data_IF_950119733341
#
_entry.id   IF_950119733341
#
_cell.length_a   1.000
_cell.length_b   1.000
_cell.length_c   1.000
_cell.angle_alpha   90.00
_cell.angle_beta   90.00
_cell.angle_gamma   90.00
#
_symmetry.space_group_name_H-M   'P 1'
#
loop_
_entity.id
_entity.type
_entity.pdbx_description
1 polymer ?
#
# COMPACT_ATOMS: atom_id res chain seq x y z
N UNK A 1 14.47 12.19 -1.92
CA UNK A 1 13.44 11.45 -3.41
C UNK A 1 13.17 12.76 -3.80
N UNK A 2 13.34 12.46 -5.08
CA UNK A 2 12.63 13.85 -6.10
C UNK A 2 11.09 12.35 -6.29
N UNK A 3 10.16 13.44 -6.16
CA UNK A 3 8.81 13.03 -6.29
C UNK A 3 8.17 13.66 -7.53
N UNK A 4 7.40 13.12 -8.35
CA UNK A 4 6.42 13.83 -9.05
C UNK A 4 5.00 12.96 -9.05
N UNK A 5 3.86 13.90 -8.35
CA UNK A 5 2.91 13.93 -7.93
C UNK A 5 1.74 14.11 -9.42
N UNK A 6 1.13 12.78 -9.63
CA UNK A 6 0.70 12.41 -10.87
C UNK A 6 -0.76 13.00 -10.06
N UNK A 7 -2.10 14.27 -10.34
CA UNK A 7 -3.39 14.22 -9.52
C UNK A 7 -4.25 15.30 -10.41
N UNK A 8 -5.23 15.18 -10.22
CA UNK A 8 -6.36 15.78 -10.87
C UNK A 8 -5.90 17.34 -10.79
N UNK A 9 -6.12 18.25 -11.75
CA UNK A 9 -6.22 19.77 -11.69
C UNK A 9 -7.07 20.97 -11.43
N UNK A 10 -7.91 20.01 -12.32
CA UNK A 10 -9.34 20.58 -12.26
C UNK A 10 -10.52 19.26 -12.31
N UNK A 11 -11.80 20.21 -12.08
CA UNK A 11 -13.02 19.11 -11.84
C UNK A 11 -12.80 18.49 -10.45
N UNK A 12 -12.28 18.72 -9.45
CA UNK A 12 -12.17 18.41 -8.36
C UNK A 12 -12.69 18.96 -7.50
N UNK A 13 -13.59 17.91 -6.05
CA UNK A 13 -14.02 18.28 -4.92
C UNK A 13 -12.66 19.39 -4.26
N UNK A 14 -13.35 20.21 -3.29
CA UNK A 14 -12.26 20.82 -2.47
C UNK A 14 -11.98 19.71 -1.37
N UNK A 15 -12.76 18.71 -0.92
CA UNK A 15 -12.27 18.38 -0.05
C UNK A 15 -11.05 16.94 -0.51
N UNK A 16 -11.38 16.71 -1.94
CA UNK A 16 -10.18 15.65 -2.62
C UNK A 16 -8.96 16.70 -2.76
N UNK A 17 -9.00 18.03 -3.15
CA UNK A 17 -7.43 18.95 -3.01
C UNK A 17 -6.92 19.07 -1.88
N UNK A 18 -7.91 19.07 -0.76
CA UNK A 18 -7.81 19.24 0.41
C UNK A 18 -6.77 18.13 0.97
N UNK A 19 -7.17 16.59 0.60
CA UNK A 19 -6.64 15.58 1.08
C UNK A 19 -5.02 15.50 0.05
N UNK A 20 -5.04 15.72 -1.46
CA UNK A 20 -4.03 16.19 -1.77
C UNK A 20 -2.94 17.02 -1.33
N UNK A 21 -3.27 18.57 -1.40
CA UNK A 21 -2.90 18.92 -0.52
C UNK A 21 -1.78 18.53 1.19
N UNK A 22 -2.55 17.98 1.83
CA UNK A 22 -2.12 17.36 3.09
C UNK A 22 -1.06 16.35 2.60
N UNK A 23 -1.33 15.54 1.71
CA UNK A 23 -0.41 14.38 1.31
C UNK A 23 0.99 14.59 0.74
N UNK A 24 0.91 15.92 -0.07
CA UNK A 24 2.14 16.30 -0.31
C UNK A 24 2.72 17.45 0.95
N UNK A 25 2.72 18.09 1.53
CA UNK A 25 2.91 18.64 3.03
C UNK A 25 3.43 17.49 3.88
N UNK A 26 2.86 16.35 3.94
CA UNK A 26 3.17 15.42 4.73
C UNK A 26 4.94 14.93 4.19
N UNK A 27 4.60 14.79 2.69
CA UNK A 27 5.95 14.18 1.57
C UNK A 27 6.95 15.58 2.20
N UNK A 28 6.77 16.69 1.97
CA UNK A 28 7.62 17.45 2.19
C UNK A 28 8.08 17.80 3.68
N UNK A 29 7.36 17.48 4.59
CA UNK A 29 7.69 17.22 6.12
C UNK A 29 8.95 16.25 6.26
N UNK A 30 8.48 15.09 5.81
CA UNK A 30 9.48 14.10 5.24
C UNK A 30 10.78 14.17 4.60
N UNK A 31 11.05 15.11 4.29
CA UNK A 31 12.39 15.69 3.56
C UNK A 31 12.21 15.18 1.95
N UNK A 32 11.26 15.03 1.62
CA UNK A 32 11.08 14.61 0.15
C UNK A 32 10.77 15.71 -0.49
N UNK A 33 11.54 16.04 -2.09
CA UNK A 33 11.16 17.39 -2.85
C UNK A 33 10.00 16.55 -3.52
N UNK A 34 9.07 17.35 -4.08
CA UNK A 34 7.64 17.35 -4.46
C UNK A 34 7.13 17.63 -5.40
N UNK A 35 7.50 17.29 -6.91
CA UNK A 35 6.29 18.54 -8.11
C UNK A 35 5.64 17.53 -7.65
N UNK A 36 4.43 19.16 -8.08
CA UNK A 36 3.02 19.01 -7.75
C UNK A 36 2.71 20.23 -8.82
N UNK A 37 2.14 19.43 -10.42
CA UNK A 37 2.13 20.10 -11.67
C UNK A 37 0.55 21.06 -11.12
N UNK A 38 -0.39 21.68 -10.22
CA UNK A 38 -0.78 22.83 -9.72
C UNK A 38 -0.06 23.98 -9.55
N UNK A 39 1.34 24.10 -8.80
CA UNK A 39 1.99 24.37 -8.33
C UNK A 39 3.11 24.98 -8.93
N UNK A 40 3.74 23.66 -9.46
CA UNK A 40 5.13 23.13 -10.14
C UNK A 40 5.30 23.61 -11.98
N UNK A 41 3.87 23.42 -12.04
CA UNK A 41 3.59 23.46 -13.77
C UNK A 41 2.78 24.52 -13.87
N UNK A 42 3.17 25.32 -15.34
CA UNK A 42 2.28 26.67 -15.40
C UNK A 42 1.46 25.63 -16.42
N UNK A 43 0.30 25.88 -15.48
CA UNK A 43 -1.29 25.67 -16.37
C UNK A 43 -1.91 26.32 -17.63
N UNK A 44 -1.48 27.43 -18.25
CA UNK A 44 -1.69 28.00 -18.75
C UNK A 44 -1.37 27.52 -20.14
N UNK A 45 -1.99 26.53 -20.96
CA UNK A 45 -1.58 26.27 -22.26
C UNK A 45 -3.18 25.58 -22.97
N UNK A 46 -3.71 26.33 -23.55
CA UNK A 46 -5.24 26.06 -24.25
C UNK A 46 -5.42 25.11 -25.34
N UNK A 47 -3.98 24.29 -25.08
CA UNK A 47 -3.24 23.18 -26.13
C UNK A 47 -2.98 21.75 -25.17
N UNK A 48 -2.32 21.64 -24.39
CA UNK A 48 -1.92 21.19 -23.55
C UNK A 48 -0.66 20.70 -23.63
N UNK A 49 0.07 20.87 -24.64
CA UNK A 49 1.53 20.14 -25.29
C UNK A 49 2.33 20.55 -24.33
N UNK A 50 2.54 21.69 -24.27
CA UNK A 50 3.66 22.29 -22.97
C UNK A 50 3.51 21.76 -22.00
N UNK A 51 2.46 22.10 -21.53
CA UNK A 51 1.74 21.31 -19.99
C UNK A 51 2.72 19.60 -20.02
N UNK A 52 2.06 18.97 -21.08
CA UNK A 52 2.49 17.50 -21.26
C UNK A 52 4.42 17.27 -21.57
N UNK A 53 4.99 18.19 -22.04
CA UNK A 53 6.36 18.53 -21.88
C UNK A 53 6.73 18.83 -20.66
N UNK A 54 6.41 19.82 -19.92
CA UNK A 54 6.66 19.99 -18.63
C UNK A 54 6.76 19.17 -17.67
N UNK A 55 5.61 18.25 -17.85
CA UNK A 55 5.32 17.12 -17.25
C UNK A 55 6.13 15.88 -17.42
N UNK A 56 6.49 15.62 -18.82
CA UNK A 56 7.11 14.70 -18.85
C UNK A 56 8.68 14.58 -18.58
N UNK A 57 9.62 15.50 -18.73
CA UNK A 57 10.21 16.15 -17.96
C UNK A 57 10.57 15.97 -16.74
N UNK A 58 9.79 16.47 -15.65
CA UNK A 58 9.56 16.20 -13.82
C UNK A 58 9.18 14.81 -13.65
N UNK A 59 8.55 14.26 -14.93
CA UNK A 59 8.60 12.90 -14.85
C UNK A 59 10.17 11.98 -14.83
N UNK A 60 10.73 12.32 -15.89
CA UNK A 60 12.38 11.75 -16.02
C UNK A 60 13.14 12.61 -14.96
N UNK A 61 13.34 13.32 -14.69
CA UNK A 61 13.71 14.18 -13.36
C UNK A 61 13.81 13.26 -12.07
N UNK A 62 11.88 12.61 -12.06
CA UNK A 62 11.88 11.97 -10.58
C UNK A 62 12.50 10.31 -10.49
N UNK A 63 12.51 10.34 -9.26
CA UNK A 63 12.90 8.87 -8.59
C UNK A 63 12.06 7.98 -8.41
N UNK A 64 10.28 8.47 -7.73
CA UNK A 64 9.39 7.94 -7.72
C UNK A 64 8.24 8.82 -8.51
N UNK A 65 7.24 8.24 -8.65
CA UNK A 65 5.59 8.88 -9.34
C UNK A 65 4.69 8.32 -8.41
N UNK A 66 4.17 9.44 -8.10
CA UNK A 66 2.94 8.95 -6.80
C UNK A 66 1.90 9.69 -7.56
N UNK A 67 0.59 8.38 -7.46
CA UNK A 67 -0.34 8.89 -7.89
C UNK A 67 -1.69 8.72 -7.16
N UNK A 68 -2.13 10.19 -7.08
CA UNK A 68 -4.08 10.71 -6.92
C UNK A 68 -4.91 9.92 -7.93
N UNK A 69 -5.51 8.85 -7.73
CA UNK A 69 -6.49 8.57 -9.20
C UNK A 69 -7.91 8.96 -8.92
N UNK A 70 -8.02 9.90 -10.18
CA UNK A 70 -9.33 10.11 -10.82
C UNK A 70 -9.23 9.50 -11.73
N UNK A 71 -10.39 8.78 -12.30
CA UNK A 71 -10.66 8.42 -13.91
C UNK A 71 -11.50 9.28 -14.58
N UNK A 72 -11.57 10.37 -14.25
CA UNK A 72 -12.22 11.74 -14.83
C UNK A 72 -11.11 12.34 -15.33
N UNK A 73 -9.74 12.19 -15.29
CA UNK A 73 -8.41 13.18 -15.17
C UNK A 73 -7.64 12.59 -16.41
N UNK A 74 -8.48 13.46 -17.35
CA UNK A 74 -7.48 12.70 -18.70
C UNK A 74 -5.88 12.94 -18.70
N UNK A 75 -5.39 14.62 -18.19
CA UNK A 75 -4.19 14.87 -18.03
C UNK A 75 -3.45 13.50 -16.82
N UNK A 76 -3.84 13.21 -16.09
CA UNK A 76 -3.52 12.16 -14.81
C UNK A 76 -3.39 10.91 -16.21
N UNK A 77 -3.90 10.66 -16.67
CA UNK A 77 -4.06 9.59 -17.56
C UNK A 77 -2.76 9.39 -18.67
N UNK A 78 -2.67 10.51 -19.02
CA UNK A 78 -1.87 10.96 -20.02
C UNK A 78 -0.27 10.57 -19.20
N UNK A 79 -0.15 11.07 -17.89
CA UNK A 79 0.57 11.10 -17.40
C UNK A 79 1.35 9.82 -16.72
N UNK A 80 0.17 9.07 -16.60
CA UNK A 80 0.30 7.54 -16.33
C UNK A 80 0.95 7.03 -17.20
N UNK A 81 0.30 7.37 -18.67
CA UNK A 81 1.37 6.19 -19.68
C UNK A 81 2.46 6.89 -20.01
N UNK A 82 2.70 8.08 -19.96
CA UNK A 82 4.31 8.25 -20.21
C UNK A 82 5.20 7.43 -18.73
N UNK A 83 4.72 7.99 -17.36
CA UNK A 83 4.90 7.11 -15.83
C UNK A 83 5.74 5.57 -16.20
N UNK A 84 4.78 5.07 -17.09
CA UNK A 84 4.26 3.59 -17.03
C UNK A 84 5.57 3.16 -18.70
N UNK A 85 5.33 4.12 -19.55
CA UNK A 85 6.36 3.97 -20.92
C UNK A 85 7.96 4.18 -20.27
N UNK A 86 8.09 5.13 -19.69
CA UNK A 86 9.26 5.32 -19.05
C UNK A 86 9.73 4.67 -17.56
N UNK A 87 9.09 3.53 -17.37
CA UNK A 87 9.63 2.41 -16.72
C UNK A 87 9.88 3.12 -15.15
N UNK A 88 9.13 3.79 -14.67
CA UNK A 88 9.50 4.71 -13.96
C UNK A 88 8.43 3.77 -12.11
N UNK A 89 8.87 4.13 -11.41
CA UNK A 89 8.26 3.38 -9.93
C UNK A 89 7.07 4.20 -9.64
N UNK A 90 6.11 3.23 -10.03
CA UNK A 90 4.37 4.13 -9.97
C UNK A 90 4.07 3.77 -8.17
N UNK A 91 3.80 4.76 -7.17
CA UNK A 91 3.17 4.59 -5.86
C UNK A 91 1.71 5.05 -6.63
N UNK A 92 0.28 4.30 -6.24
CA UNK A 92 -1.05 4.46 -5.84
C UNK A 92 -1.29 5.03 -4.58
N UNK A 93 -1.32 6.55 -4.75
CA UNK A 93 -1.86 7.53 -2.96
C UNK A 93 -3.03 6.92 -2.50
N UNK A 94 -3.78 6.92 -3.12
CA UNK A 94 -5.73 7.09 -2.36
C UNK A 94 -6.09 5.81 -2.66
N UNK A 95 -5.59 4.68 -2.66
CA UNK A 95 -5.48 3.01 -2.68
C UNK A 95 -6.88 2.85 -2.86
N UNK A 96 -7.17 3.26 -1.48
CA UNK A 96 -8.46 2.98 -0.66
C UNK A 96 -10.12 3.62 -1.45
N UNK A 97 -9.95 4.23 -1.89
CA UNK A 97 -10.38 5.45 -2.98
C UNK A 97 -10.87 4.83 -4.06
N UNK A 98 -10.05 3.56 -4.85
CA UNK A 98 -9.95 3.30 -6.24
C UNK A 98 -10.71 2.12 -6.16
N UNK A 99 -11.80 1.50 -6.86
CA UNK A 99 -12.09 0.41 -6.81
C UNK A 99 -11.69 -0.69 -7.70
N UNK A 100 -12.12 -2.14 -7.47
CA UNK A 100 -11.98 -2.71 -8.85
C UNK A 100 -13.03 -2.58 -9.70
N UNK A 101 -12.85 -2.98 -11.25
CA UNK A 101 -13.55 -3.32 -12.15
C UNK A 101 -13.99 -4.46 -12.60
N UNK A 102 -15.08 -4.89 -13.29
CA UNK A 102 -15.36 -6.25 -13.72
C UNK A 102 -14.66 -6.31 -15.06
N UNK A 103 -14.29 -5.39 -15.53
CA UNK A 103 -13.61 -5.09 -16.83
C UNK A 103 -11.73 -4.63 -17.33
N UNK A 104 -11.38 -4.73 -18.04
CA UNK A 104 -9.91 -4.12 -18.34
C UNK A 104 -10.44 -2.71 -18.13
N UNK A 105 -9.78 -2.10 -16.87
CA UNK A 105 -9.83 -0.92 -16.66
C UNK A 105 -7.78 -0.07 -15.90
N UNK A 106 -7.66 0.83 -16.34
CA UNK A 106 -6.86 1.98 -15.15
C UNK A 106 -7.07 1.72 -14.05
N UNK A 107 -8.69 1.57 -13.24
CA UNK A 107 -8.25 1.17 -11.89
C UNK A 107 -7.48 0.03 -11.44
N UNK A 108 -7.95 -0.98 -12.04
CA UNK A 108 -7.38 -2.38 -12.29
C UNK A 108 -6.41 -2.63 -12.40
N UNK A 109 -5.59 -1.86 -13.06
CA UNK A 109 -4.09 -1.68 -13.61
C UNK A 109 -3.47 -1.22 -12.15
N UNK A 110 -3.89 0.35 -11.98
CA UNK A 110 -3.61 0.92 -10.82
C UNK A 110 -3.14 -0.07 -9.46
N UNK A 111 -4.58 -0.82 -9.10
CA UNK A 111 -4.61 -1.46 -8.31
C UNK A 111 -3.16 -2.51 -8.22
N UNK A 112 -2.86 -3.11 -9.49
CA UNK A 112 -2.21 -4.42 -9.69
C UNK A 112 -0.85 -3.60 -9.45
N UNK A 113 -0.08 -2.52 -9.93
CA UNK A 113 0.86 -2.18 -9.85
C UNK A 113 0.99 -1.13 -8.52
N UNK A 114 -0.19 -0.81 -7.48
CA UNK A 114 -0.15 -0.97 -6.33
C UNK A 114 0.72 -1.98 -4.89
N UNK A 115 -0.12 -3.28 -5.74
CA UNK A 115 0.19 -4.60 -5.08
C UNK A 115 1.74 -5.06 -5.31
N UNK A 116 2.23 -4.72 -6.01
CA UNK A 116 3.28 -5.01 -6.58
C UNK A 116 4.42 -4.08 -5.76
N UNK A 117 4.43 -3.56 -5.13
CA UNK A 117 5.11 -2.19 -4.01
C UNK A 117 5.06 -2.70 -2.59
N UNK A 118 4.06 -3.35 -2.18
CA UNK A 118 3.84 -4.73 -1.14
C UNK A 118 5.05 -5.70 -1.18
N UNK A 119 4.69 -6.29 -2.41
CA UNK A 119 5.71 -7.62 -2.99
C UNK A 119 7.46 -6.91 -2.78
N UNK A 120 7.65 -5.85 -3.16
CA UNK A 120 9.05 -4.84 -3.27
C UNK A 120 9.64 -5.18 -1.72
N UNK A 121 8.56 -4.54 -1.14
CA UNK A 121 8.81 -3.83 0.27
C UNK A 121 8.73 -5.00 1.16
N UNK A 122 8.21 -6.45 1.00
CA UNK A 122 8.45 -8.00 1.11
C UNK A 122 9.46 -9.06 0.73
N UNK A 123 10.07 -8.30 -0.33
CA UNK A 123 11.07 -9.03 -1.50
C UNK A 123 10.75 -10.08 -2.05
N UNK A 124 9.23 -9.72 -2.53
CA UNK A 124 8.83 -10.32 -3.49
C UNK A 124 7.61 -11.60 -3.31
N UNK A 125 7.68 -12.19 -1.77
CA UNK A 125 7.34 -12.84 -1.28
C UNK A 125 5.26 -12.53 -1.29
N UNK A 126 4.73 -11.90 -2.27
CA UNK A 126 3.32 -12.10 -1.97
C UNK A 126 2.81 -11.08 -2.60
N UNK A 127 2.12 -11.98 -3.30
CA UNK A 127 1.10 -11.61 -4.52
C UNK A 127 -0.37 -11.64 -4.38
N UNK A 128 -1.15 -10.75 -4.41
CA UNK A 128 -2.64 -11.25 -4.49
C UNK A 128 -3.35 -12.39 -5.14
N UNK A 129 -2.87 -12.33 -6.68
CA UNK A 129 -3.51 -12.52 -7.68
C UNK A 129 -2.54 -14.17 -8.05
N UNK A 130 -1.92 -14.86 -7.10
CA UNK A 130 -1.69 -16.02 -7.72
C UNK A 130 -2.78 -17.12 -7.88
N UNK A 131 -2.77 -18.08 -8.88
CA UNK A 131 -3.78 -19.16 -9.24
C UNK A 131 -4.67 -20.12 -8.19
N UNK A 132 -3.26 -20.14 -6.65
CA UNK A 132 -3.66 -20.58 -5.70
C UNK A 132 -4.09 -19.71 -4.00
N UNK A 133 -4.63 -18.92 -4.73
CA UNK A 133 -4.91 -17.88 -3.58
C UNK A 133 -6.52 -18.25 -3.25
N UNK A 134 -7.30 -18.54 -4.49
CA UNK A 134 -8.56 -19.43 -4.69
C UNK A 134 -8.55 -20.49 -3.70
N UNK A 135 -7.53 -20.71 -3.62
CA UNK A 135 -7.25 -22.74 -3.40
C UNK A 135 -6.81 -22.36 -2.05
N UNK A 136 -6.65 -20.83 -1.70
CA UNK A 136 -6.23 -20.74 -0.12
C UNK A 136 -7.38 -20.93 0.90
N UNK A 137 -8.63 -20.47 0.94
CA UNK A 137 -9.93 -20.60 0.73
C UNK A 137 -9.95 -22.26 1.26
N UNK A 138 -9.35 -23.26 0.01
CA UNK A 138 -9.71 -24.45 0.38
C UNK A 138 -8.92 -25.27 0.96
N UNK A 139 -8.65 -25.07 2.20
CA UNK A 139 -7.99 -25.50 3.24
C UNK A 139 -7.43 -25.39 4.47
N UNK A 140 -7.49 -24.17 4.41
CA UNK A 140 -7.13 -22.90 5.35
C UNK A 140 -7.80 -23.31 6.71
N UNK A 141 -6.94 -23.34 7.55
CA UNK A 141 -7.48 -23.33 9.34
C UNK A 141 -8.00 -21.83 9.63
N UNK A 142 -8.16 -21.34 10.38
CA UNK A 142 -8.41 -20.29 10.93
C UNK A 142 -7.30 -19.87 11.99
N UNK A 143 -6.86 -19.09 12.96
CA UNK A 143 -6.57 -18.64 14.08
C UNK A 143 -7.37 -18.42 14.73
N UNK A 144 -8.36 -19.31 15.74
CA UNK A 144 -9.52 -18.62 16.39
C UNK A 144 -9.29 -17.94 17.26
N UNK A 145 -9.77 -17.02 17.93
CA UNK A 145 -9.46 -16.17 19.48
C UNK A 145 -9.31 -17.03 20.15
N UNK A 146 -8.11 -16.97 20.77
CA UNK A 146 -7.89 -17.81 21.62
C UNK A 146 -6.53 -18.87 21.42
N UNK A 147 -6.53 -18.81 20.19
CA UNK A 147 -5.54 -19.90 19.75
C UNK A 147 -3.85 -19.51 20.28
N UNK A 148 -3.15 -21.00 20.79
CA UNK A 148 -1.87 -20.24 20.90
C UNK A 148 -0.61 -21.02 20.00
N UNK A 149 -0.46 -19.74 19.85
CA UNK A 149 1.05 -19.44 18.72
C UNK A 149 2.25 -19.31 19.08
N UNK A 150 2.99 -19.53 18.33
CA UNK A 150 3.94 -19.15 17.83
C UNK A 150 4.01 -17.70 17.42
N UNK A 151 4.76 -16.54 17.37
CA UNK A 151 4.36 -15.77 16.61
C UNK A 151 6.26 -15.35 16.37
N UNK A 152 6.25 -14.48 15.31
CA UNK A 152 7.57 -13.29 14.76
C UNK A 152 7.44 -12.63 14.78
N UNK A 153 8.15 -11.74 15.99
CA UNK A 153 8.49 -10.28 16.23
C UNK A 153 10.12 -9.49 15.68
N UNK A 154 10.37 -8.72 16.49
CA UNK A 154 11.58 -7.80 15.55
C UNK A 154 12.69 -8.43 16.20
N UNK A 155 13.58 -8.51 14.90
CA UNK A 155 14.69 -9.10 15.15
C UNK A 155 14.63 -10.51 14.81
N UNK A 156 13.51 -11.17 14.04
CA UNK A 156 13.62 -12.82 14.18
C UNK A 156 13.56 -13.99 14.94
N UNK A 157 12.48 -12.76 16.33
CA UNK A 157 12.88 -13.94 17.41
C UNK A 157 10.82 -14.15 17.76
N UNK A 158 11.03 -15.79 17.74
CA UNK A 158 9.50 -16.43 17.97
C UNK A 158 9.17 -16.27 19.00
N UNK A 159 8.22 -15.80 19.74
CA UNK A 159 7.77 -15.52 21.22
C UNK A 159 6.10 -16.39 20.92
N UNK A 160 6.27 -17.03 22.23
CA UNK A 160 4.49 -17.58 22.14
C UNK A 160 3.54 -16.38 22.69
N UNK A 161 2.17 -16.52 21.90
CA UNK A 161 1.42 -15.78 22.33
C UNK A 161 -0.32 -16.67 22.29
N UNK A 162 -1.48 -15.61 22.51
CA UNK A 162 -2.50 -16.43 21.98
C UNK A 162 -2.82 -14.96 21.32
N UNK A 163 -3.60 -15.98 20.14
CA UNK A 163 -4.80 -14.81 19.13
C UNK A 163 -5.56 -13.94 20.28
N UNK A 164 -5.79 -12.54 19.77
CA UNK A 164 -6.78 -11.79 20.65
C UNK A 164 -7.51 -11.11 19.44
N UNK A 165 -7.07 -10.79 18.61
CA UNK A 165 -7.95 -10.23 17.38
C UNK A 165 -7.44 -11.17 15.91
N UNK A 166 -8.82 -11.37 15.48
CA UNK A 166 -8.72 -12.05 14.15
C UNK A 166 -10.10 -11.31 13.09
N UNK A 167 -9.04 -10.52 12.33
CA UNK A 167 -9.85 -9.96 11.12
C UNK A 167 -10.07 -8.68 11.81
N UNK A 168 -10.13 -7.73 11.97
CA UNK A 168 -10.37 -6.33 11.95
C UNK A 168 -10.83 -5.73 10.63
N UNK A 169 -11.89 -5.28 10.75
CA UNK A 169 -12.34 -4.59 9.61
C UNK A 169 -11.44 -3.29 8.71
N UNK A 170 -10.86 -2.61 9.59
CA UNK A 170 -9.45 -2.00 9.05
C UNK A 170 -7.84 -2.51 8.75
N UNK A 171 -7.83 -3.52 9.96
CA UNK A 171 -5.99 -3.43 9.93
C UNK A 171 -6.10 -4.54 8.73
N UNK A 172 -6.93 -5.77 8.41
CA UNK A 172 -6.63 -7.33 8.27
C UNK A 172 -5.68 -8.07 8.47
N UNK A 173 -5.73 -8.26 9.70
CA UNK A 173 -4.56 -9.07 10.07
C UNK A 173 -4.83 -9.33 11.39
N UNK A 174 -4.12 -10.68 11.84
CA UNK A 174 -4.40 -11.37 13.33
C UNK A 174 -3.23 -10.32 14.71
N UNK A 175 -4.18 -10.27 15.30
CA UNK A 175 -3.53 -9.55 16.79
C UNK A 175 -3.35 -10.88 17.35
N UNK A 176 -1.49 -10.74 18.12
CA UNK A 176 -1.25 -11.35 19.26
C UNK A 176 -0.68 -11.05 20.53
N UNK A 177 -1.32 -11.55 21.47
CA UNK A 177 -0.90 -10.74 22.67
C UNK A 177 0.13 -12.17 23.10
N UNK A 178 1.25 -11.56 22.96
CA UNK A 178 2.62 -11.86 23.69
C UNK A 178 2.82 -12.55 25.12
N UNK A 179 2.97 -13.73 25.51
CA UNK A 179 3.51 -13.77 27.04
C UNK A 179 4.35 -12.59 27.77
N UNK A 180 5.30 -12.44 27.21
CA UNK A 180 6.32 -11.86 27.50
C UNK A 180 6.20 -10.23 27.16
N UNK A 181 6.80 -8.87 27.27
CA UNK A 181 6.66 -7.59 27.10
C UNK A 181 7.89 -8.12 26.07
N UNK A 182 7.91 -7.23 24.94
CA UNK A 182 9.16 -7.06 23.68
C UNK A 182 9.16 -6.22 23.30
N UNK A 183 8.29 -4.63 23.88
CA UNK A 183 8.79 -3.67 23.02
C UNK A 183 7.91 -2.68 24.28
N UNK A 184 8.31 -0.91 24.02
CA UNK A 184 7.70 -0.20 24.68
C UNK A 184 6.44 0.62 24.56
N UNK A 185 5.89 0.38 23.88
CA UNK A 185 4.37 0.63 23.50
C UNK A 185 3.41 0.26 23.88
N UNK A 186 3.31 1.05 25.22
CA UNK A 186 1.61 0.45 25.99
C UNK A 186 0.34 0.28 25.85
N UNK A 187 0.09 1.23 24.51
CA UNK A 187 -1.05 0.77 24.29
C UNK A 187 -1.31 -0.52 23.38
N UNK A 188 -0.22 -0.61 22.93
CA UNK A 188 -0.29 -2.43 22.02
C UNK A 188 -0.12 -3.24 23.08
N UNK A 189 -1.54 -3.99 23.68
CA UNK A 189 -1.16 -4.82 24.86
C UNK A 189 -0.07 -4.72 25.95
N UNK A 190 0.16 -3.68 26.23
CA UNK A 190 1.38 -3.29 27.16
C UNK A 190 2.69 -3.66 27.09
N UNK A 191 3.16 -3.53 25.82
CA UNK A 191 4.45 -4.05 25.29
C UNK A 191 4.26 -5.60 24.50
N UNK A 192 3.29 -6.27 24.81
CA UNK A 192 3.33 -7.19 24.38
C UNK A 192 2.63 -7.88 23.46
N UNK A 193 1.83 -6.81 22.30
CA UNK A 193 1.33 -6.81 21.23
C UNK A 193 2.03 -7.94 20.39
N UNK A 194 1.61 -8.21 19.21
CA UNK A 194 2.24 -8.77 17.89
C UNK A 194 1.32 -8.61 16.77
N UNK A 195 1.59 -8.11 15.45
CA UNK A 195 0.49 -7.96 14.51
C UNK A 195 0.73 -9.17 12.82
N UNK A 196 0.18 -9.73 12.84
CA UNK A 196 0.33 -10.70 11.65
C UNK A 196 -0.75 -10.45 10.38
N UNK A 197 -0.18 -9.65 9.24
CA UNK A 197 -1.04 -8.91 7.84
C UNK A 197 -1.38 -10.21 7.39
N UNK A 198 -2.71 -10.76 7.53
CA UNK A 198 -3.32 -11.57 6.68
C UNK A 198 -3.81 -11.61 5.27
N UNK A 199 -4.00 -10.76 4.83
CA UNK A 199 -4.41 -10.25 3.45
C UNK A 199 -3.77 -10.31 2.75
N UNK A 200 -2.38 -9.57 2.84
CA UNK A 200 -1.64 -9.01 2.19
C UNK A 200 -0.45 -10.31 1.79
N UNK A 201 -0.75 -11.11 2.98
CA UNK A 201 0.50 -12.23 3.01
C UNK A 201 -0.14 -13.76 2.28
N UNK A 202 1.21 -14.13 1.50
CA UNK A 202 0.67 -15.75 1.03
C UNK A 202 0.70 -17.15 2.22
N UNK A 203 0.18 -18.09 2.03
CA UNK A 203 -0.09 -19.25 3.03
C UNK A 203 1.52 -19.21 3.60
N UNK A 204 2.39 -19.55 3.11
CA UNK A 204 3.93 -19.58 2.85
C UNK A 204 4.18 -18.33 4.05
N UNK A 205 3.75 -17.26 3.51
CA UNK A 205 3.95 -15.92 4.39
C UNK A 205 3.69 -16.15 5.55
N UNK A 206 2.51 -16.05 6.16
CA UNK A 206 1.77 -15.99 6.89
C UNK A 206 2.34 -17.03 8.02
N UNK A 207 2.63 -19.02 7.19
CA UNK A 207 3.13 -19.29 8.12
C UNK A 207 4.82 -19.30 8.70
N UNK A 208 4.78 -18.39 8.07
CA UNK A 208 6.56 -18.03 8.37
C UNK A 208 6.63 -16.98 9.56
N UNK A 209 5.58 -16.20 9.87
CA UNK A 209 5.47 -14.88 10.31
C UNK A 209 4.21 -15.92 12.04
N UNK A 210 3.82 -16.42 11.70
CA UNK A 210 3.15 -17.43 13.06
C UNK A 210 2.51 -18.79 12.34
N UNK A 211 2.49 -19.45 14.07
CA UNK A 211 2.38 -20.89 13.71
C UNK A 211 1.91 -21.73 14.79
N UNK A 212 0.51 -22.49 15.12
CA UNK A 212 0.14 -23.16 15.77
C UNK A 212 1.30 -24.08 16.78
N UNK A 213 0.69 -23.82 18.02
CA UNK A 213 1.67 -24.89 19.24
C UNK A 213 0.91 -26.02 19.20
N UNK A 214 1.39 -27.14 18.52
CA UNK A 214 0.74 -28.39 18.21
C UNK A 214 1.38 -28.82 19.57
N UNK A 215 0.37 -29.36 20.80
CA UNK A 215 0.62 -30.05 21.64
C UNK A 215 1.48 -31.40 21.29
N UNK A 216 2.34 -31.69 21.77
CA UNK A 216 2.91 -32.95 21.60
C UNK A 216 1.80 -34.03 22.62
N UNK A 217 0.69 -34.96 21.95
CA UNK A 217 0.60 -35.93 22.30
C UNK A 217 1.82 -36.95 22.61
#
# INVERSE_FOLDING_TARGET
MQIFLICPVRGITDEEKNAIVRYVLNLVRSGHMVHWPPRDTDQNDSVGLRICQDNRQAIEDAEEIHVWWNEKSQGSLFDLGMAFALRKKIVLVNFDSVRQTPRKSFNNVLLRIGVDRLAEATGGRLHWNDPGMDALEQGWKDFPLGTRVEVRTAGDIWRTGTVVETLNENERGIAVKCDERWHDNLEFYDGCGATVMVFMNTRRGILSNIRRIVSKK
#
